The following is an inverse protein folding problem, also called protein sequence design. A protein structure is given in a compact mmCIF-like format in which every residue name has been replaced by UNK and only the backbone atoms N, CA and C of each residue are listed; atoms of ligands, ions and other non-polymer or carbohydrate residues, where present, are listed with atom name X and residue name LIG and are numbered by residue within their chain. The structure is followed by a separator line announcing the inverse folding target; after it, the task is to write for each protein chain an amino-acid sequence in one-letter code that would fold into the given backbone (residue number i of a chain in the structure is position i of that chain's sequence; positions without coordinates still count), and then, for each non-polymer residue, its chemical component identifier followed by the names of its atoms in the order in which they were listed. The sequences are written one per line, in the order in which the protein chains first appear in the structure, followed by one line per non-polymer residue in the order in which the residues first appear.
data_IF_687409476182
#
_entry.id   IF_687409476182
#
_cell.length_a   1.000
_cell.length_b   1.000
_cell.length_c   1.000
_cell.angle_alpha   90.00
_cell.angle_beta   90.00
_cell.angle_gamma   90.00
#
_symmetry.space_group_name_H-M   'P 1'
#
loop_
_entity.id
_entity.type
_entity.pdbx_description
1 polymer ?
#
# COMPACT_ATOMS: atom_id res chain seq x y z
N UNK A 1 -31.28 -10.01 -30.28
CA UNK A 1 -31.32 -8.27 -29.91
C UNK A 1 -32.13 -8.46 -28.60
N UNK A 2 -30.91 -8.89 -27.50
CA UNK A 2 -31.41 -8.40 -26.10
C UNK A 2 -32.43 -7.38 -25.85
N UNK A 3 -33.53 -7.34 -24.92
CA UNK A 3 -34.32 -6.02 -25.17
C UNK A 3 -33.76 -5.16 -24.06
N UNK A 4 -34.29 -4.22 -24.11
CA UNK A 4 -33.49 -2.89 -23.42
C UNK A 4 -33.54 -3.18 -21.64
N UNK A 5 -34.55 -4.02 -21.24
CA UNK A 5 -34.59 -4.64 -19.94
C UNK A 5 -33.45 -5.12 -19.85
N UNK A 6 -33.35 -6.38 -20.89
CA UNK A 6 -32.28 -7.19 -20.25
C UNK A 6 -30.85 -6.92 -19.86
N UNK A 7 -30.36 -5.41 -20.69
CA UNK A 7 -29.13 -4.26 -20.94
C UNK A 7 -29.21 -4.21 -19.35
N UNK A 8 -30.07 -3.43 -19.47
CA UNK A 8 -30.55 -2.85 -17.71
C UNK A 8 -29.83 -3.73 -16.80
N UNK A 9 -30.72 -4.96 -16.76
CA UNK A 9 -30.21 -5.37 -15.48
C UNK A 9 -28.53 -6.10 -15.56
N UNK A 10 -27.83 -6.55 -16.61
CA UNK A 10 -26.96 -6.65 -17.11
C UNK A 10 -26.15 -6.00 -16.19
N UNK A 11 -26.23 -4.13 -16.51
CA UNK A 11 -25.42 -2.84 -16.26
C UNK A 11 -25.60 -3.31 -14.64
N UNK A 12 -27.10 -3.43 -14.02
CA UNK A 12 -27.23 -3.42 -12.67
C UNK A 12 -26.94 -4.11 -11.68
N UNK A 13 -26.47 -5.32 -12.23
CA UNK A 13 -25.97 -6.75 -11.42
C UNK A 13 -25.09 -7.17 -10.71
N UNK A 14 -24.03 -6.32 -11.08
CA UNK A 14 -22.70 -6.12 -9.88
C UNK A 14 -22.77 -5.12 -9.39
N UNK A 15 -23.88 -4.30 -8.83
CA UNK A 15 -23.72 -3.36 -8.12
C UNK A 15 -24.93 -3.42 -6.86
N UNK A 16 -25.75 -4.43 -7.46
CA UNK A 16 -26.53 -6.02 -6.03
C UNK A 16 -25.90 -6.12 -5.21
N UNK A 17 -24.87 -6.34 -5.36
CA UNK A 17 -23.58 -7.64 -4.29
C UNK A 17 -23.33 -6.41 -2.80
N UNK A 18 -22.46 -5.32 -3.85
CA UNK A 18 -22.29 -4.15 -2.75
C UNK A 18 -23.20 -3.56 -1.86
N UNK A 19 -24.28 -3.32 -2.67
CA UNK A 19 -25.42 -1.96 -1.82
C UNK A 19 -26.20 -3.02 -0.74
N UNK A 20 -26.66 -4.36 -1.69
CA UNK A 20 -27.28 -5.56 -0.74
C UNK A 20 -26.48 -5.56 0.46
N UNK A 21 -24.96 -5.88 0.77
CA UNK A 21 -24.01 -6.04 1.32
C UNK A 21 -24.37 -4.88 2.72
N UNK A 22 -24.59 -3.74 1.84
CA UNK A 22 -24.61 -2.40 3.05
C UNK A 22 -25.40 -2.16 3.65
N UNK A 23 -26.77 -2.94 2.73
CA UNK A 23 -27.77 -2.93 3.81
C UNK A 23 -27.94 -3.23 4.56
N UNK A 24 -27.75 -4.99 4.61
CA UNK A 24 -27.20 -6.05 5.49
C UNK A 24 -27.17 -5.17 6.77
N UNK A 25 -25.82 -4.80 6.43
CA UNK A 25 -24.98 -4.11 7.56
C UNK A 25 -25.64 -2.99 8.34
N UNK A 26 -26.02 -1.73 7.83
CA UNK A 26 -27.00 -0.76 8.18
C UNK A 26 -27.98 -1.61 9.35
N UNK A 27 -29.02 -2.63 8.38
CA UNK A 27 -29.73 -3.12 9.50
C UNK A 27 -29.37 -4.06 10.54
N UNK A 28 -28.52 -4.80 10.52
CA UNK A 28 -27.89 -5.81 11.35
C UNK A 28 -27.29 -4.74 12.61
N UNK A 29 -26.80 -4.15 12.15
CA UNK A 29 -26.41 -2.90 13.04
C UNK A 29 -26.97 -2.30 13.88
N UNK A 30 -28.03 -1.77 13.17
CA UNK A 30 -29.56 -0.90 13.60
C UNK A 30 -30.71 -1.43 14.51
N UNK A 31 -30.26 -3.30 14.27
CA UNK A 31 -31.03 -4.00 15.15
C UNK A 31 -30.59 -4.82 16.27
N UNK A 32 -28.86 -4.25 16.56
CA UNK A 32 -28.29 -4.43 17.77
C UNK A 32 -27.72 -6.10 17.35
N UNK A 33 -27.81 -6.73 16.58
CA UNK A 33 -27.25 -8.24 16.25
C UNK A 33 -25.54 -7.70 15.57
N UNK A 34 -24.91 -6.81 15.61
CA UNK A 34 -23.86 -5.93 15.29
C UNK A 34 -23.45 -4.67 16.40
N UNK A 35 -22.35 -5.20 17.27
CA UNK A 35 -22.18 -4.68 18.24
C UNK A 35 -21.45 -2.84 17.40
N UNK A 36 -21.95 -1.76 17.65
CA UNK A 36 -21.21 -0.90 17.25
C UNK A 36 -20.38 -0.28 17.56
N UNK A 37 -19.59 -0.79 18.74
CA UNK A 37 -18.52 -0.59 19.38
C UNK A 37 -17.17 -1.37 18.45
N UNK A 38 -17.53 -2.60 17.80
CA UNK A 38 -16.34 -3.31 16.84
C UNK A 38 -16.38 -2.60 15.68
N UNK A 39 -18.04 -2.80 15.48
CA UNK A 39 -18.00 -2.63 13.65
C UNK A 39 -19.35 -1.70 13.51
N UNK A 40 -18.84 -0.32 13.60
CA UNK A 40 -19.76 0.72 13.58
C UNK A 40 -20.83 0.84 12.20
N UNK A 41 -21.91 1.49 12.34
CA UNK A 41 -22.77 1.33 11.58
C UNK A 41 -22.65 2.14 10.09
N UNK A 42 -22.68 1.92 9.14
CA UNK A 42 -22.83 2.90 7.32
C UNK A 42 -23.14 3.98 7.46
N UNK A 43 -23.81 4.55 8.26
CA UNK A 43 -24.41 6.09 9.22
C UNK A 43 -23.66 6.57 9.43
N UNK A 44 -22.89 5.81 10.68
CA UNK A 44 -22.34 6.38 11.99
C UNK A 44 -20.72 6.81 11.36
N UNK A 45 -20.40 6.11 10.51
CA UNK A 45 -18.89 6.13 9.13
C UNK A 45 -19.21 7.69 8.64
N UNK A 46 -20.39 7.84 8.25
CA UNK A 46 -20.66 9.01 7.24
C UNK A 46 -20.85 10.09 8.46
N UNK A 47 -21.80 9.96 9.59
CA UNK A 47 -21.58 10.91 10.73
C UNK A 47 -20.34 11.38 11.40
N UNK A 48 -19.46 10.60 11.48
CA UNK A 48 -17.55 10.43 11.88
C UNK A 48 -16.90 11.28 11.20
N UNK A 49 -17.41 11.03 9.81
CA UNK A 49 -16.73 11.49 8.60
C UNK A 49 -17.17 13.22 8.53
N UNK A 50 -18.24 13.36 8.82
CA UNK A 50 -19.00 14.59 8.46
C UNK A 50 -18.45 15.02 9.73
N UNK A 51 -18.20 15.06 10.54
CA UNK A 51 -17.79 15.46 12.07
C UNK A 51 -16.51 15.73 11.96
N UNK A 52 -15.66 14.97 11.86
CA UNK A 52 -14.23 15.13 11.45
C UNK A 52 -13.75 16.07 10.24
N UNK A 53 -14.49 15.85 9.46
CA UNK A 53 -13.98 16.92 7.86
C UNK A 53 -14.47 18.17 8.41
N UNK A 54 -15.49 18.49 9.56
CA UNK A 54 -15.58 19.99 9.92
C UNK A 54 -15.24 20.50 10.77
N UNK A 55 -14.48 19.98 11.97
CA UNK A 55 -13.42 19.95 13.03
C UNK A 55 -12.42 20.46 12.46
N UNK A 56 -11.92 19.96 11.13
CA UNK A 56 -10.76 19.91 10.73
C UNK A 56 -9.89 18.49 11.34
N UNK A 57 -9.80 17.94 12.49
CA UNK A 57 -9.27 16.43 12.90
C UNK A 57 -8.87 15.98 11.51
N UNK A 58 -9.49 15.87 11.05
CA UNK A 58 -9.88 14.56 9.58
C UNK A 58 -8.81 15.17 8.92
N UNK A 59 -8.67 16.06 8.73
CA UNK A 59 -7.72 16.98 7.66
C UNK A 59 -6.20 16.73 8.02
N UNK A 60 -5.74 17.23 9.60
CA UNK A 60 -4.51 17.16 10.04
C UNK A 60 -4.38 15.54 10.53
N UNK A 61 -4.49 14.92 10.68
CA UNK A 61 -4.51 13.41 10.80
C UNK A 61 -4.07 12.62 9.39
N UNK A 62 -5.14 12.86 8.26
CA UNK A 62 -4.83 12.72 7.33
C UNK A 62 -3.25 13.26 6.55
N UNK A 63 -2.96 14.42 6.92
CA UNK A 63 -1.77 15.52 6.59
C UNK A 63 -0.44 14.79 7.51
N UNK A 64 -0.84 14.44 8.40
CA UNK A 64 0.29 13.68 9.68
C UNK A 64 0.47 12.32 8.60
N UNK A 65 -0.19 11.37 8.45
CA UNK A 65 0.14 10.24 7.98
C UNK A 65 0.44 10.69 7.11
N UNK A 66 0.13 11.30 6.13
CA UNK A 66 0.78 11.16 4.55
C UNK A 66 2.07 11.93 4.33
N UNK A 67 2.85 12.74 5.44
CA UNK A 67 3.81 13.50 5.43
C UNK A 67 4.68 11.90 6.28
N UNK A 68 4.37 11.32 7.02
CA UNK A 68 5.18 10.20 7.24
C UNK A 68 5.18 9.42 6.17
N UNK A 69 4.46 9.12 5.58
CA UNK A 69 4.23 8.22 4.10
C UNK A 69 5.50 8.58 3.38
N UNK A 70 5.40 9.41 2.96
CA UNK A 70 6.05 10.49 2.09
C UNK A 70 7.52 10.51 2.12
N UNK A 71 7.69 11.13 3.00
CA UNK A 71 9.30 10.60 3.73
C UNK A 71 10.12 9.39 3.67
N UNK A 72 8.77 8.76 4.70
CA UNK A 72 9.37 7.17 4.27
C UNK A 72 9.45 6.53 3.28
N UNK A 73 8.79 6.55 2.29
CA UNK A 73 8.73 6.47 1.07
C UNK A 73 9.98 6.72 0.17
N UNK A 74 10.03 8.19 -0.08
CA UNK A 74 10.89 8.53 -0.23
C UNK A 74 12.61 8.04 0.26
N UNK A 75 12.39 7.87 1.49
CA UNK A 75 13.53 7.09 1.78
C UNK A 75 14.31 6.10 1.32
N UNK A 76 13.04 5.41 2.03
CA UNK A 76 12.95 3.84 1.49
C UNK A 76 13.02 3.29 0.29
N UNK A 77 12.25 4.18 -0.77
CA UNK A 77 11.91 3.99 -2.09
C UNK A 77 13.25 4.51 -2.72
N UNK A 78 13.90 5.32 -2.80
CA UNK A 78 15.35 6.15 -3.25
C UNK A 78 16.10 4.47 -2.92
N UNK A 79 16.36 4.80 -1.89
CA UNK A 79 17.77 3.22 -1.48
C UNK A 79 17.27 1.84 -2.12
N UNK A 80 15.59 1.84 -2.22
CA UNK A 80 15.58 0.19 -2.90
C UNK A 80 15.61 0.95 -4.35
N UNK A 81 15.22 1.81 -5.01
CA UNK A 81 15.42 1.91 -6.28
C UNK A 81 16.82 1.64 -6.82
N UNK A 82 17.92 2.50 -5.47
CA UNK A 82 19.00 2.73 -6.22
C UNK A 82 19.71 1.21 -5.79
N UNK A 83 19.46 0.51 -4.82
CA UNK A 83 20.00 -0.98 -4.71
C UNK A 83 19.37 -2.16 -5.96
N UNK A 84 18.24 -1.75 -6.33
CA UNK A 84 17.52 -2.20 -7.65
C UNK A 84 18.15 -1.93 -9.18
N UNK A 85 18.62 -0.93 -9.07
CA UNK A 85 19.05 -0.92 -10.60
C UNK A 85 20.91 -1.57 -10.36
N UNK A 86 21.23 -1.02 -9.22
CA UNK A 86 22.40 -1.67 -9.05
C UNK A 86 22.54 -3.14 -9.34
N UNK A 87 21.56 -4.09 -8.78
CA UNK A 87 21.43 -5.38 -8.46
C UNK A 87 21.00 -5.83 -10.18
N UNK A 88 20.21 -4.98 -10.33
CA UNK A 88 19.12 -5.16 -12.15
C UNK A 88 20.12 -4.86 -12.99
N UNK A 89 21.08 -4.03 -13.29
CA UNK A 89 22.21 -3.88 -14.43
C UNK A 89 23.58 -4.43 -13.62
N UNK A 90 24.03 -5.32 -12.90
CA UNK A 90 25.30 -5.58 -12.55
C UNK A 90 25.27 -6.69 -11.96
N UNK A 91 25.96 -7.96 -12.35
CA UNK A 91 25.69 -9.36 -12.05
C UNK A 91 26.35 -9.48 -11.01
N UNK A 92 27.58 -8.50 -10.33
CA UNK A 92 28.27 -8.39 -9.30
C UNK A 92 27.11 -8.16 -8.05
N UNK A 93 26.51 -6.88 -8.58
CA UNK A 93 25.31 -6.15 -7.36
C UNK A 93 24.01 -7.32 -6.94
N UNK A 94 24.06 -7.70 -8.17
CA UNK A 94 23.53 -9.21 -8.22
C UNK A 94 23.35 -10.24 -7.18
N UNK A 95 24.81 -10.62 -7.46
CA UNK A 95 24.93 -11.42 -6.74
C UNK A 95 25.45 -11.04 -4.58
N UNK A 96 26.16 -10.07 -4.88
CA UNK A 96 26.39 -9.96 -3.36
C UNK A 96 25.01 -9.11 -2.64
N UNK A 97 24.24 -8.09 -3.33
CA UNK A 97 22.82 -7.50 -3.02
C UNK A 97 21.94 -8.24 -2.63
N UNK A 98 21.97 -8.99 -3.72
CA UNK A 98 20.03 -9.84 -3.39
C UNK A 98 19.93 -11.02 -2.41
N UNK A 99 20.93 -11.48 -2.51
CA UNK A 99 21.50 -12.63 -1.23
C UNK A 99 20.70 -11.97 0.07
N UNK A 100 21.30 -10.62 0.24
CA UNK A 100 21.13 -10.10 1.48
C UNK A 100 20.09 -9.28 1.77
N UNK A 101 19.91 -8.60 0.58
CA UNK A 101 17.92 -8.19 0.63
C UNK A 101 17.25 -9.05 1.04
N UNK A 102 16.85 -10.29 0.55
CA UNK A 102 15.93 -11.38 0.53
C UNK A 102 16.17 -11.82 1.57
N UNK A 103 17.10 -12.21 2.62
CA UNK A 103 18.03 -12.24 3.81
C UNK A 103 17.05 -11.38 4.51
N UNK A 104 16.97 -10.53 4.58
CA UNK A 104 16.20 -9.27 5.53
C UNK A 104 14.78 -8.92 5.01
N UNK A 105 14.63 -9.53 4.27
CA UNK A 105 12.93 -9.29 3.82
C UNK A 105 12.60 -10.54 4.46
N UNK A 106 13.03 -11.25 5.00
CA UNK A 106 12.34 -12.09 4.85
C UNK A 106 11.82 -12.09 7.29
N UNK A 107 12.60 -11.13 7.16
CA UNK A 107 12.49 -10.66 8.93
C UNK A 107 10.93 -9.89 9.03
N UNK A 108 10.35 -10.10 9.66
CA UNK A 108 8.70 -9.44 10.06
C UNK A 108 8.91 -7.96 10.39
N UNK A 109 8.46 -6.85 9.57
CA UNK A 109 8.58 -5.99 9.90
C UNK A 109 7.97 -5.56 11.57
N UNK A 110 6.63 -6.33 11.72
CA UNK A 110 6.18 -6.56 13.09
C UNK A 110 7.12 -6.47 14.37
N UNK A 111 8.30 -7.84 13.86
CA UNK A 111 9.42 -8.03 15.21
C UNK A 111 10.81 -7.31 15.40
N UNK A 112 10.55 -6.17 14.12
CA UNK A 112 11.58 -5.42 14.14
C UNK A 112 11.19 -3.85 15.54
N UNK A 113 10.05 -3.67 15.56
CA UNK A 113 9.54 -2.60 16.46
C UNK A 113 9.87 -2.60 17.39
N UNK A 114 10.27 -3.27 18.26
CA UNK A 114 10.89 -3.26 19.60
C UNK A 114 12.07 -2.93 19.94
N UNK A 115 13.29 -3.30 18.74
CA UNK A 115 14.37 -2.45 18.26
C UNK A 115 14.41 -1.42 17.59
N UNK A 116 13.52 -1.15 16.71
CA UNK A 116 13.48 0.24 16.51
C UNK A 116 13.13 1.35 17.38
N UNK A 117 11.93 0.89 18.36
CA UNK A 117 11.63 1.73 19.92
C UNK A 117 13.10 1.79 20.66
N UNK A 118 13.62 0.87 20.98
CA UNK A 118 15.04 0.75 21.27
C UNK A 118 15.86 1.92 21.21
N UNK A 119 16.28 1.88 19.66
CA UNK A 119 16.98 2.63 19.24
C UNK A 119 16.98 4.41 18.96
N UNK A 120 15.26 4.37 18.52
CA UNK A 120 14.66 5.94 17.98
C UNK A 120 13.78 6.65 18.99
N UNK A 121 13.21 5.45 19.85
CA UNK A 121 12.20 6.03 21.33
C UNK A 121 11.12 5.80 20.48
N UNK A 122 9.89 6.18 20.87
CA UNK A 122 8.42 6.02 20.43
C UNK A 122 7.65 7.03 19.53
N UNK A 123 8.93 8.28 19.23
CA UNK A 123 8.48 9.41 18.42
C UNK A 123 8.67 9.08 17.09
N UNK A 124 8.88 10.01 16.34
CA UNK A 124 8.37 10.30 14.54
C UNK A 124 9.27 9.18 14.08
N UNK A 125 10.39 9.76 14.21
CA UNK A 125 11.49 9.37 13.61
C UNK A 125 11.50 7.08 13.50
N UNK A 126 11.07 6.75 14.63
CA UNK A 126 10.72 4.94 14.61
C UNK A 126 9.72 4.73 13.36
N UNK A 127 8.45 5.76 13.56
CA UNK A 127 7.38 5.48 12.74
C UNK A 127 8.50 5.83 10.82
N UNK A 128 8.65 6.78 10.86
CA UNK A 128 9.31 6.80 9.67
C UNK A 128 10.75 5.97 8.68
N UNK A 129 11.49 5.75 9.78
CA UNK A 129 12.17 4.20 9.45
C UNK A 129 11.21 3.06 9.25
N UNK A 130 10.48 2.88 10.19
CA UNK A 130 9.57 1.86 9.11
C UNK A 130 8.91 1.56 8.27
N UNK A 131 8.02 2.66 7.91
CA UNK A 131 7.41 3.09 6.72
C UNK A 131 8.83 3.08 5.57
N UNK A 132 10.10 3.48 5.94
CA UNK A 132 11.34 3.73 5.41
C UNK A 132 12.10 1.77 4.33
N UNK A 133 11.66 1.26 5.48
CA UNK A 133 12.36 0.17 5.49
C UNK A 133 11.27 -0.58 4.65
N UNK A 134 9.69 -0.60 4.87
CA UNK A 134 8.76 -1.53 4.25
C UNK A 134 8.62 -1.01 2.68
N UNK A 135 8.69 0.36 2.50
CA UNK A 135 8.70 0.46 1.40
C UNK A 135 10.48 -0.15 0.27
N UNK A 136 11.20 0.04 0.93
CA UNK A 136 12.69 -0.30 0.24
C UNK A 136 12.59 -1.14 -0.60
N UNK A 137 12.15 -2.46 0.30
CA UNK A 137 11.76 -4.29 -0.30
C UNK A 137 11.38 -4.49 -1.11
N UNK A 138 9.65 -3.97 -1.64
CA UNK A 138 8.89 -3.66 -2.64
C UNK A 138 9.72 -2.98 -4.15
N UNK A 139 10.23 -1.89 -3.68
CA UNK A 139 10.51 -0.69 -4.65
C UNK A 139 12.00 -1.39 -4.85
N UNK A 140 13.01 -2.28 -4.57
CA UNK A 140 14.15 -3.02 -4.82
C UNK A 140 13.53 -4.29 -5.84
N UNK A 141 12.25 -5.01 -5.16
CA UNK A 141 12.44 -5.96 -5.70
C UNK A 141 11.51 -5.62 -7.68
N UNK A 142 10.86 -4.72 -7.56
CA UNK A 142 10.14 -4.73 -8.75
C UNK A 142 10.91 -4.13 -9.51
N UNK A 143 11.50 -3.06 -9.12
CA UNK A 143 13.21 -2.54 -9.87
C UNK A 143 13.45 -3.49 -10.43
N UNK A 144 14.12 -4.24 -9.46
CA UNK A 144 15.16 -5.65 -10.26
C UNK A 144 14.60 -6.19 -10.95
N UNK A 145 13.02 -7.20 -10.43
CA UNK A 145 12.45 -7.63 -12.00
C UNK A 145 12.29 -6.91 -12.90
N UNK A 146 12.09 -5.28 -13.09
CA UNK A 146 11.63 -4.58 -13.88
C UNK A 146 12.77 -4.47 -15.15
N UNK A 147 13.97 -4.67 -14.26
CA UNK A 147 15.32 -4.47 -15.93
C UNK A 147 15.29 -6.06 -16.10
N UNK A 148 15.14 -7.10 -15.54
CA UNK A 148 15.18 -8.17 -15.87
C UNK A 148 14.53 -9.15 -16.19
N UNK A 149 13.52 -8.50 -16.15
CA UNK A 149 12.28 -9.19 -17.51
C UNK A 149 11.58 -8.23 -18.57
N UNK A 150 13.01 -7.20 -19.16
CA UNK A 150 12.72 -6.68 -20.47
C UNK A 150 13.07 -7.25 -21.41
N UNK A 151 12.49 -7.86 -22.67
CA UNK A 151 12.19 -8.03 -24.04
C UNK A 151 14.22 -7.73 -24.22
N UNK A 152 14.32 -8.63 -24.48
CA UNK A 152 15.65 -8.71 -25.34
C UNK A 152 15.71 -8.05 -26.58
N UNK A 153 14.81 -7.80 -27.23
CA UNK A 153 14.36 -7.20 -28.81
C UNK A 153 14.71 -5.97 -28.31
N UNK A 154 13.90 -5.14 -27.21
CA UNK A 154 13.92 -3.88 -26.75
C UNK A 154 15.34 -3.43 -26.86
N UNK A 155 16.23 -4.38 -25.99
CA UNK A 155 17.48 -3.96 -25.52
C UNK A 155 18.70 -4.29 -27.04
N UNK A 156 18.36 -5.39 -27.69
CA UNK A 156 18.99 -5.24 -28.83
C UNK A 156 18.67 -4.15 -30.19
N UNK A 157 17.33 -3.46 -29.64
CA UNK A 157 17.06 -2.23 -30.62
C UNK A 157 17.80 -1.24 -29.93
N UNK A 158 17.94 -0.76 -28.72
CA UNK A 158 18.47 0.26 -27.90
C UNK A 158 20.24 0.56 -28.41
N UNK A 159 20.58 -0.82 -28.48
CA UNK A 159 22.37 -1.00 -28.45
C UNK A 159 22.80 -0.66 -29.91
N UNK A 160 21.75 -1.05 -31.08
CA UNK A 160 21.62 -0.08 -32.32
C UNK A 160 21.37 1.25 -32.63
N UNK A 161 20.64 1.59 -31.48
CA UNK A 161 20.82 3.44 -31.86
C UNK A 161 20.97 4.24 -30.82
N UNK A 162 22.36 3.38 -30.14
CA UNK A 162 23.38 4.19 -29.06
C UNK A 162 22.56 5.04 -28.23
#
# INVERSE_FOLDING_TARGET
MATLSQKLLIRIAPWLLPIGSVIVWQFASSVGWLSTRILPSPEGVLKAFWTLSASGELWQHLAISSWRALIGFSIGGSIGLVLGLISGLSRWGERLLDTSIQMLRNVPHLALIPLVILWFGIDESAKIFLVALGTMFPIYINTWHGIRNIDRGLVEMARSYG
#
